data_IF_336421772994
#
_entry.id   IF_336421772994
#
_cell.length_a   1.000
_cell.length_b   1.000
_cell.length_c   1.000
_cell.angle_alpha   90.00
_cell.angle_beta   90.00
_cell.angle_gamma   90.00
#
_symmetry.space_group_name_H-M   'P 1'
#
loop_
_entity.id
_entity.type
_entity.pdbx_description
1 polymer ?
#
# COMPACT_ATOMS: atom_id res chain seq x y z
N UNK A 1 -12.37 1.75 -1.17
CA UNK A 1 -11.06 1.65 -1.48
C UNK A 1 -10.54 0.48 -1.41
N UNK A 2 -9.92 0.57 -3.20
CA UNK A 2 -9.36 -0.95 -3.21
C UNK A 2 -7.99 -1.08 -2.99
N UNK A 3 -7.12 -2.34 -2.39
CA UNK A 3 -5.66 -2.32 -2.34
C UNK A 3 -5.01 -1.32 -2.80
N UNK A 4 -4.89 -1.46 -4.51
CA UNK A 4 -4.48 -0.74 -5.32
C UNK A 4 -4.24 0.45 -5.18
N UNK A 5 -5.44 1.01 -4.71
CA UNK A 5 -5.89 2.41 -4.75
C UNK A 5 -4.96 3.16 -3.31
N UNK A 6 -5.22 1.97 -2.12
CA UNK A 6 -4.81 2.44 -0.81
C UNK A 6 -3.09 2.81 -0.89
N UNK A 7 -2.22 1.45 -1.82
CA UNK A 7 -0.97 1.49 -1.72
C UNK A 7 -0.61 2.76 -2.44
N UNK A 8 -1.11 3.27 -3.72
CA UNK A 8 -1.21 4.33 -4.67
C UNK A 8 -1.15 5.53 -3.60
N UNK A 9 -1.86 5.34 -2.46
CA UNK A 9 -2.44 6.92 -2.17
C UNK A 9 -1.50 6.83 -1.22
N UNK A 10 -0.80 5.96 -0.19
CA UNK A 10 0.60 6.01 0.57
C UNK A 10 1.51 5.96 -0.31
N UNK A 11 1.48 5.84 -1.31
CA UNK A 11 3.09 5.66 -1.86
C UNK A 11 3.04 7.28 -1.98
N UNK A 12 1.83 7.87 -2.46
CA UNK A 12 2.01 9.49 -2.89
C UNK A 12 2.22 10.19 -1.67
N UNK A 13 1.46 9.68 -0.34
CA UNK A 13 1.74 10.57 0.59
C UNK A 13 3.12 10.58 1.06
N UNK A 14 3.81 9.52 1.12
CA UNK A 14 5.01 9.64 1.41
C UNK A 14 6.03 9.98 0.59
N UNK A 15 5.81 10.21 -0.28
CA UNK A 15 6.39 10.94 -2.09
C UNK A 15 7.57 9.97 -2.35
N UNK A 16 7.31 9.13 -2.77
CA UNK A 16 7.77 7.36 -3.22
C UNK A 16 7.34 7.20 -5.01
N UNK A 17 8.63 6.68 -5.24
CA UNK A 17 8.36 6.24 -6.37
C UNK A 17 7.71 4.60 -6.45
N UNK A 18 7.54 3.71 -7.60
CA UNK A 18 7.23 2.68 -7.55
C UNK A 18 8.04 1.74 -7.06
N UNK A 19 8.98 2.21 -7.54
CA UNK A 19 10.38 1.12 -7.32
C UNK A 19 10.55 1.03 -5.85
N UNK A 20 10.67 2.75 -5.11
CA UNK A 20 11.08 3.06 -3.71
C UNK A 20 9.86 2.22 -2.84
N UNK A 21 8.80 2.45 -3.16
CA UNK A 21 7.15 1.17 -2.21
C UNK A 21 7.73 -0.26 -2.37
N UNK A 22 8.17 0.02 -3.74
CA UNK A 22 8.61 -1.74 -3.83
C UNK A 22 9.47 -1.77 -2.84
N UNK A 23 10.73 -1.29 -2.62
CA UNK A 23 11.32 -1.86 -1.48
C UNK A 23 10.83 -1.72 -0.04
N UNK A 24 10.31 -0.45 0.00
CA UNK A 24 9.42 -0.60 1.68
C UNK A 24 8.66 -2.00 1.53
N UNK A 25 7.61 -2.29 0.68
CA UNK A 25 6.98 -3.75 0.75
C UNK A 25 7.72 -4.96 0.81
N UNK A 26 8.95 -4.77 0.50
CA UNK A 26 9.77 -5.92 0.34
C UNK A 26 9.31 -6.88 -1.15
N UNK A 27 8.92 -6.27 -2.06
CA UNK A 27 8.36 -6.63 -3.59
C UNK A 27 8.81 -6.36 -4.61
N UNK A 28 8.89 -6.31 -6.18
CA UNK A 28 9.57 -5.71 -6.90
C UNK A 28 8.35 -4.84 -7.64
N UNK A 29 9.11 -3.86 -7.80
CA UNK A 29 8.28 -2.80 -9.01
C UNK A 29 7.60 -3.50 -9.34
N UNK A 30 7.20 -4.14 -10.27
CA UNK A 30 6.58 -4.97 -11.02
C UNK A 30 5.15 -5.36 -10.59
N UNK A 31 5.64 -5.97 -9.14
CA UNK A 31 4.52 -6.35 -8.27
C UNK A 31 3.68 -4.99 -7.77
N UNK A 32 4.41 -3.75 -7.27
CA UNK A 32 3.57 -2.85 -7.18
C UNK A 32 2.71 -1.85 -8.25
N UNK A 33 3.25 -2.12 -9.42
CA UNK A 33 2.65 -1.67 -10.70
C UNK A 33 1.37 -2.92 -10.93
N UNK A 34 1.54 -3.52 -10.54
CA UNK A 34 -0.19 -5.00 -10.47
C UNK A 34 -0.71 -4.09 -9.95
N UNK A 35 -0.40 -4.42 -8.78
CA UNK A 35 -1.41 -4.03 -7.43
C UNK A 35 -2.12 -2.69 -7.80
N UNK A 36 -1.63 -1.78 -7.69
CA UNK A 36 -1.67 -0.13 -8.56
C UNK A 36 -3.14 -0.74 -9.52
N UNK A 37 -2.64 -1.15 -10.14
CA UNK A 37 -3.92 -1.25 -11.45
C UNK A 37 -4.80 -2.84 -11.38
N UNK A 38 -4.54 -3.22 -10.36
CA UNK A 38 -5.45 -3.95 -9.69
C UNK A 38 -5.67 -5.13 -10.79
N UNK A 39 -4.59 -5.51 -10.67
CA UNK A 39 -3.82 -6.67 -12.01
C UNK A 39 -3.57 -8.05 -11.18
N UNK A 40 -3.58 -7.68 -9.78
CA UNK A 40 -3.58 -8.77 -8.75
C UNK A 40 -3.77 -8.64 -7.59
N UNK A 41 -4.22 -9.84 -6.40
CA UNK A 41 -4.54 -9.54 -5.55
C UNK A 41 -3.13 -10.04 -4.35
N UNK A 42 -3.16 -8.73 -3.76
CA UNK A 42 -2.06 -8.71 -2.08
C UNK A 42 -2.46 -10.17 -1.70
N UNK A 43 -1.36 -10.51 -1.13
CA UNK A 43 -1.36 -11.51 0.00
C UNK A 43 -1.50 -10.55 1.41
N UNK A 44 -2.26 -11.90 2.12
CA UNK A 44 -2.42 -11.19 3.91
C UNK A 44 -1.13 -10.71 4.87
N UNK A 45 -0.14 -11.02 4.28
CA UNK A 45 1.42 -10.57 4.35
C UNK A 45 1.79 -8.96 4.19
N UNK A 46 1.13 -8.88 2.70
CA UNK A 46 1.31 -7.49 1.75
C UNK A 46 0.66 -6.43 2.71
N UNK A 47 -1.20 -6.75 2.75
CA UNK A 47 -1.74 -6.02 3.58
C UNK A 47 -1.69 -5.70 4.59
N UNK A 48 -1.12 -6.49 5.91
CA UNK A 48 -0.48 -6.11 7.47
C UNK A 48 0.74 -5.28 7.22
N UNK A 49 1.45 -4.99 6.17
CA UNK A 49 2.71 -4.59 5.77
C UNK A 49 2.39 -3.53 5.36
N UNK A 50 1.18 -2.96 4.69
CA UNK A 50 0.86 -1.95 4.25
C UNK A 50 0.38 -1.04 5.26
N UNK A 51 -0.40 -2.00 6.01
CA UNK A 51 -0.93 -1.08 7.18
C UNK A 51 -0.08 -0.82 8.01
N UNK A 52 1.11 -1.48 8.37
CA UNK A 52 2.28 -1.36 9.31
C UNK A 52 2.62 0.14 8.58
N UNK A 53 3.12 0.10 7.79
CA UNK A 53 3.70 1.23 6.80
C UNK A 53 2.79 2.68 7.39
N UNK A 54 1.76 2.47 6.85
CA UNK A 54 0.47 3.83 7.37
C UNK A 54 0.42 4.09 9.07
N UNK A 55 0.45 3.06 9.98
CA UNK A 55 0.62 3.09 11.47
C UNK A 55 1.62 4.26 11.60
N UNK A 56 2.91 4.01 11.12
CA UNK A 56 4.16 4.28 11.38
C UNK A 56 4.54 5.64 10.73
N UNK A 57 3.89 5.70 9.86
CA UNK A 57 4.06 7.53 9.10
C UNK A 57 2.39 7.87 9.55
N UNK A 58 1.65 7.62 9.91
CA UNK A 58 0.51 8.14 10.66
C UNK A 58 -0.47 8.37 9.53
N UNK A 59 -0.63 7.72 8.56
CA UNK A 59 -1.19 7.84 6.92
C UNK A 59 -2.49 6.92 7.47
N UNK A 60 -3.78 7.72 7.45
CA UNK A 60 -4.96 7.07 7.44
C UNK A 60 -5.59 6.95 5.93
N UNK A 61 -5.53 5.32 5.90
CA UNK A 61 -6.59 4.94 4.40
C UNK A 61 -7.84 4.46 4.83
N UNK A 62 -8.01 4.21 5.55
CA UNK A 62 -9.22 3.86 6.39
C UNK A 62 -10.40 4.00 6.68
N UNK A 63 -11.07 3.92 6.24
CA UNK A 63 -12.52 4.89 6.16
C UNK A 63 -12.70 3.98 7.69
N UNK A 64 -13.58 3.85 7.72
CA UNK A 64 -14.37 3.22 8.40
C UNK A 64 -14.23 2.92 9.20
N UNK A 65 -14.39 2.85 9.39
CA UNK A 65 -13.96 2.20 10.47
C UNK A 65 -14.10 1.67 10.98
N UNK A 66 -13.45 1.11 11.42
CA UNK A 66 -13.82 -0.07 11.71
C UNK A 66 -12.86 0.49 12.76
N UNK A 67 -13.48 1.32 13.19
CA UNK A 67 -12.75 0.90 13.87
C UNK A 67 -12.76 1.03 14.67
N UNK A 68 -12.95 0.85 14.88
CA UNK A 68 -12.84 0.68 15.36
C UNK A 68 -12.80 0.88 15.98
#
# INVERSE_FOLDING_TARGET
MTFGEEIKYVRKALCLTQAEMASCMSVTEHTIRRWEGNKSEPRPSAKRKLREICQKNKINTQQEGENK
#
